data_IF_455015544679
#
_entry.id   IF_455015544679
#
_cell.length_a   1.000
_cell.length_b   1.000
_cell.length_c   1.000
_cell.angle_alpha   90.00
_cell.angle_beta   90.00
_cell.angle_gamma   90.00
#
_symmetry.space_group_name_H-M   'P 1'
#
loop_
_entity.id
_entity.type
_entity.pdbx_description
1 polymer ?
#
# COMPACT_ATOMS: atom_id res chain seq x y z
N UNK A 1 6.16 -15.17 -7.24
CA UNK A 1 7.42 -13.91 -6.63
C UNK A 1 6.51 -12.56 -6.29
N UNK A 2 6.27 -11.98 -4.78
CA UNK A 2 6.32 -10.86 -5.19
C UNK A 2 7.30 -9.77 -5.75
N UNK A 3 6.94 -9.05 -6.32
CA UNK A 3 7.83 -7.92 -6.70
C UNK A 3 7.54 -6.73 -5.52
N UNK A 4 8.67 -6.47 -5.00
CA UNK A 4 8.23 -5.14 -3.80
C UNK A 4 8.73 -3.88 -4.02
N UNK A 5 8.10 -3.08 -4.53
CA UNK A 5 8.86 -1.65 -4.40
C UNK A 5 8.17 -0.59 -3.24
N UNK A 6 9.66 0.14 -3.14
CA UNK A 6 9.89 0.97 -2.13
C UNK A 6 9.59 2.32 -2.57
N UNK A 7 8.84 2.95 -2.02
CA UNK A 7 8.08 4.73 -2.74
C UNK A 7 8.47 5.77 -1.95
N UNK A 8 9.26 6.58 -1.99
CA UNK A 8 9.93 7.73 -0.61
C UNK A 8 9.75 9.08 -1.21
N UNK A 9 8.52 9.18 -0.60
CA UNK A 9 8.43 10.41 -1.24
C UNK A 9 9.10 11.60 -0.40
N UNK A 10 9.35 12.67 -0.90
CA UNK A 10 10.14 14.04 -0.78
C UNK A 10 9.30 15.23 -1.13
N UNK A 11 8.45 15.33 -2.02
CA UNK A 11 7.59 15.80 -2.25
C UNK A 11 5.95 16.05 -2.06
N UNK A 12 5.61 14.84 -2.54
CA UNK A 12 4.03 14.82 -2.71
C UNK A 12 4.02 14.11 -1.32
N UNK A 13 2.67 14.51 -0.72
CA UNK A 13 2.26 13.38 0.67
C UNK A 13 1.63 12.13 0.22
N UNK A 14 1.54 11.04 0.67
CA UNK A 14 1.00 9.60 0.90
C UNK A 14 -0.39 9.52 -0.10
N UNK A 15 -1.37 10.46 0.70
CA UNK A 15 -2.44 10.20 0.10
C UNK A 15 -2.26 10.60 -1.69
N UNK A 16 -1.59 11.54 -1.98
CA UNK A 16 -1.62 11.79 -3.27
C UNK A 16 -0.83 10.79 -4.08
N UNK A 17 0.51 10.30 -3.57
CA UNK A 17 0.84 8.88 -3.65
C UNK A 17 -0.04 8.10 -4.07
N UNK A 18 -0.58 8.00 -3.50
CA UNK A 18 -1.66 6.43 -3.15
C UNK A 18 -2.29 6.56 -4.31
N UNK A 19 -2.97 7.51 -4.34
CA UNK A 19 -4.25 7.66 -5.65
C UNK A 19 -3.80 7.17 -6.61
N UNK A 20 -2.57 8.29 -7.21
CA UNK A 20 -2.16 8.20 -8.37
C UNK A 20 -1.26 6.34 -8.30
N UNK A 21 -1.34 5.63 -8.21
CA UNK A 21 -0.31 4.42 -7.65
C UNK A 21 -2.12 3.44 -7.94
N UNK A 22 -3.21 3.71 -7.25
CA UNK A 22 -4.17 2.44 -7.11
C UNK A 22 -4.73 3.10 -8.27
N UNK A 23 -5.40 4.26 -8.98
CA UNK A 23 -5.82 4.38 -10.34
C UNK A 23 -5.11 3.49 -11.25
N UNK A 24 -3.61 3.89 -11.50
CA UNK A 24 -2.50 3.19 -12.16
C UNK A 24 -2.73 1.85 -12.23
N UNK A 25 -2.89 0.98 -11.35
CA UNK A 25 -3.08 -0.44 -10.92
C UNK A 25 -4.27 -0.88 -11.19
N UNK A 26 -6.04 -0.59 -11.15
CA UNK A 26 -7.20 -0.30 -11.84
C UNK A 26 -6.93 -0.01 -13.23
N UNK A 27 -6.46 1.11 -13.97
CA UNK A 27 -6.42 0.48 -15.32
C UNK A 27 -5.69 -0.53 -16.19
N UNK A 28 -4.60 -0.83 -15.00
CA UNK A 28 -3.95 -2.24 -15.28
C UNK A 28 -4.93 -3.64 -15.22
N UNK A 29 -6.28 -3.46 -14.60
CA UNK A 29 -6.87 -4.61 -13.97
C UNK A 29 -6.99 -5.75 -12.75
N UNK A 30 -5.87 -4.72 -11.86
CA UNK A 30 -5.46 -5.00 -10.84
C UNK A 30 -6.34 -5.08 -9.70
N UNK A 31 -6.91 -5.74 -8.53
CA UNK A 31 -7.55 -5.39 -7.28
C UNK A 31 -6.32 -5.30 -6.37
N UNK A 32 -7.15 -4.35 -5.13
CA UNK A 32 -6.11 -3.67 -4.76
C UNK A 32 -6.68 -3.88 -3.20
N UNK A 33 -5.72 -4.41 -2.26
CA UNK A 33 -5.63 -4.22 -1.13
C UNK A 33 -4.74 -2.83 -0.38
N UNK A 34 -4.90 -1.95 0.31
CA UNK A 34 -4.32 -0.99 1.09
C UNK A 34 -4.55 -1.41 2.34
N UNK A 35 -3.28 -1.79 3.35
CA UNK A 35 -3.00 -2.25 4.80
C UNK A 35 -2.49 -0.64 5.33
N UNK A 36 -2.92 -0.73 6.40
CA UNK A 36 -2.73 0.93 6.97
C UNK A 36 -3.08 0.91 8.80
N UNK A 37 -2.43 1.28 9.55
CA UNK A 37 -3.20 1.59 10.64
C UNK A 37 -3.98 2.65 10.54
N UNK A 38 -4.94 1.89 12.08
CA UNK A 38 -6.04 2.66 12.04
C UNK A 38 -6.37 4.07 11.87
N UNK A 39 -5.19 4.67 12.76
CA UNK A 39 -5.34 6.53 12.85
C UNK A 39 -5.79 7.14 11.35
N UNK A 40 -4.39 5.84 10.18
CA UNK A 40 -4.65 6.53 9.04
C UNK A 40 -5.47 6.38 8.25
N UNK A 41 -6.66 5.47 8.17
CA UNK A 41 -7.80 4.77 7.49
C UNK A 41 -8.40 5.85 6.97
N UNK A 42 -9.00 6.43 8.14
CA UNK A 42 -10.10 7.45 8.00
C UNK A 42 -9.48 8.45 6.55
N UNK A 43 -8.21 9.31 6.47
CA UNK A 43 -7.76 9.96 5.99
C UNK A 43 -7.29 9.51 4.20
N UNK A 44 -7.28 8.14 4.44
CA UNK A 44 -7.26 7.53 3.29
C UNK A 44 -7.90 7.03 2.42
N UNK A 45 -9.60 7.21 2.85
CA UNK A 45 -10.94 6.72 2.66
C UNK A 45 -10.87 8.29 2.24
N UNK A 46 -11.12 9.11 2.77
CA UNK A 46 -11.01 10.36 2.62
C UNK A 46 -10.35 10.65 0.90
N UNK A 47 -9.80 10.61 1.21
CA UNK A 47 -8.45 10.72 0.09
C UNK A 47 -8.92 10.37 -1.74
N UNK A 48 -9.66 8.69 -1.23
CA UNK A 48 -9.89 7.91 -2.39
C UNK A 48 -10.98 8.50 -2.61
N UNK A 49 -11.92 9.32 -1.94
CA UNK A 49 -13.30 9.73 -2.24
C UNK A 49 -13.31 11.04 -2.83
N UNK A 50 -11.86 11.62 -2.17
CA UNK A 50 -12.27 13.15 -3.07
C UNK A 50 -11.24 13.11 -4.36
N UNK A 51 -10.64 11.88 -5.19
CA UNK A 51 -9.33 11.30 -5.86
C UNK A 51 -9.81 12.56 -7.16
N UNK A 52 -11.21 12.13 -7.54
CA UNK A 52 -11.35 13.30 -8.99
C UNK A 52 -12.72 12.64 -8.90
N UNK A 53 -13.25 13.91 -9.31
CA UNK A 53 -14.71 14.36 -9.63
C UNK A 53 -15.20 13.37 -10.64
N UNK A 54 -14.23 13.35 -11.77
CA UNK A 54 -14.86 12.43 -13.14
C UNK A 54 -14.27 10.50 -12.97
N UNK A 55 -13.39 10.24 -11.50
CA UNK A 55 -12.76 9.31 -11.58
C UNK A 55 -12.95 8.87 -10.43
N UNK A 56 -14.44 8.45 -10.24
CA UNK A 56 -14.73 7.54 -8.94
C UNK A 56 -14.24 6.39 -8.74
N UNK A 57 -13.37 6.30 -7.71
CA UNK A 57 -12.58 5.03 -7.12
C UNK A 57 -13.95 4.00 -6.54
N UNK A 58 -14.51 3.19 -6.76
CA UNK A 58 -14.77 2.28 -5.89
C UNK A 58 -13.76 1.42 -4.48
N UNK A 59 -14.37 1.98 -3.40
CA UNK A 59 -13.63 1.38 -2.06
C UNK A 59 -14.29 0.99 -1.00
N UNK A 60 -13.64 0.35 -0.27
CA UNK A 60 -14.71 -0.25 1.06
C UNK A 60 -13.36 -0.20 2.16
N UNK A 61 -13.86 0.00 3.33
CA UNK A 61 -13.00 0.09 4.45
C UNK A 61 -13.29 -1.20 5.54
N UNK A 62 -12.22 -1.84 5.90
CA UNK A 62 -12.29 -3.11 6.69
C UNK A 62 -13.56 -4.17 6.80
N UNK A 63 -14.73 -4.07 7.46
CA UNK A 63 -15.73 -5.21 7.66
C UNK A 63 -17.09 -4.38 6.67
N UNK A 64 -16.89 -3.59 6.20
CA UNK A 64 -17.92 -2.37 5.09
C UNK A 64 -18.22 -3.81 4.49
N UNK A 65 -20.26 -3.27 4.16
CA UNK A 65 -20.69 -3.95 3.03
C UNK A 65 -19.85 -3.90 1.96
N UNK A 66 -20.04 -5.03 0.76
CA UNK A 66 -19.44 -4.88 -0.71
C UNK A 66 -18.09 -5.34 -0.82
N UNK A 67 -17.50 -5.74 0.25
CA UNK A 67 -15.95 -6.37 -0.16
C UNK A 67 -15.46 -6.88 -1.09
N UNK A 68 -16.40 -7.88 -1.13
CA UNK A 68 -16.04 -8.80 -2.29
C UNK A 68 -16.36 -7.85 -4.15
N UNK A 69 -16.99 -7.18 -4.11
CA UNK A 69 -17.49 -6.25 -5.01
C UNK A 69 -16.54 -4.98 -5.75
N UNK A 70 -15.90 -4.42 -4.27
CA UNK A 70 -14.79 -3.18 -4.33
C UNK A 70 -13.94 -3.47 -5.06
N UNK A 71 -12.96 -3.10 -6.50
CA UNK A 71 -11.87 -3.16 -6.44
C UNK A 71 -10.73 -3.01 -5.72
N UNK A 72 -11.00 -2.04 -4.44
CA UNK A 72 -10.12 -1.13 -3.79
C UNK A 72 -10.91 -1.70 -2.47
N UNK A 73 -9.68 -2.00 -1.47
CA UNK A 73 -10.39 -2.14 -0.04
C UNK A 73 -9.48 -2.08 0.96
N UNK A 74 -9.32 -1.16 1.85
CA UNK A 74 -8.79 -0.38 3.12
C UNK A 74 -8.92 -1.80 3.99
N UNK A 75 -7.73 -1.90 4.67
CA UNK A 75 -7.64 -2.93 5.75
C UNK A 75 -6.40 -1.97 6.89
N UNK A 76 -7.53 -1.59 8.05
CA UNK A 76 -6.80 -1.06 8.70
C UNK A 76 -6.73 -2.40 10.68
N UNK A 77 -6.85 -3.02 10.20
CA UNK A 77 -6.45 -3.86 11.24
C UNK A 77 -4.91 -4.20 11.28
N UNK A 78 -4.54 -4.46 12.90
CA UNK A 78 -3.23 -4.34 12.63
C UNK A 78 -2.77 -6.08 13.10
N UNK A 79 -2.02 -7.18 12.44
CA UNK A 79 -1.64 -7.90 12.45
C UNK A 79 -1.06 -8.74 13.63
N UNK A 80 -1.13 -8.13 14.47
CA UNK A 80 0.17 -8.08 16.15
C UNK A 80 -1.29 -8.87 17.13
N UNK A 81 -2.19 -8.84 16.84
CA UNK A 81 -3.16 -9.64 17.41
C UNK A 81 -4.60 -10.48 17.50
N UNK A 82 -4.83 -10.33 16.21
CA UNK A 82 -5.64 -11.52 16.04
C UNK A 82 -5.04 -11.67 14.70
N UNK A 83 -4.36 -12.35 14.43
CA UNK A 83 -3.81 -13.04 13.47
C UNK A 83 -4.71 -14.11 12.70
N UNK A 84 -5.82 -14.74 13.13
CA UNK A 84 -6.93 -15.37 12.54
C UNK A 84 -8.16 -14.20 11.87
N UNK A 85 -7.85 -12.96 12.55
CA UNK A 85 -8.87 -11.67 11.93
C UNK A 85 -8.38 -11.09 10.76
N UNK A 86 -6.86 -10.98 10.63
CA UNK A 86 -6.81 -10.67 9.42
C UNK A 86 -6.55 -11.54 8.20
N UNK A 87 -6.31 -12.80 8.65
CA UNK A 87 -6.58 -13.65 7.80
C UNK A 87 -8.38 -13.95 7.02
N UNK A 88 -9.15 -13.34 7.93
CA UNK A 88 -10.44 -13.33 7.32
C UNK A 88 -10.65 -11.82 6.31
N UNK A 89 -9.78 -11.11 6.28
CA UNK A 89 -9.91 -10.17 5.34
C UNK A 89 -8.99 -10.84 4.42
N UNK A 90 -9.30 -11.67 3.72
CA UNK A 90 -8.71 -12.16 2.81
C UNK A 90 -7.99 -11.33 1.27
N UNK A 91 -7.04 -11.63 1.14
CA UNK A 91 -6.52 -10.81 -0.17
C UNK A 91 -7.60 -11.58 -1.02
N UNK A 92 -8.83 -11.78 -1.39
CA UNK A 92 -9.81 -12.67 -1.77
C UNK A 92 -9.91 -11.75 -3.21
N UNK A 93 -9.02 -12.22 -4.59
CA UNK A 93 -8.63 -11.49 -5.75
C UNK A 93 -8.18 -10.44 -5.91
N UNK A 94 -7.50 -9.60 -4.44
CA UNK A 94 -6.13 -8.92 -4.66
C UNK A 94 -5.07 -9.60 -4.98
N UNK A 95 -4.64 -8.31 -5.80
CA UNK A 95 -3.08 -8.87 -6.54
C UNK A 95 -2.05 -8.36 -5.82
N UNK A 96 -2.48 -6.91 -5.55
CA UNK A 96 -1.65 -5.36 -5.54
C UNK A 96 -2.23 -5.42 -4.01
N UNK A 97 -0.43 -4.92 -3.47
CA UNK A 97 -0.31 -5.10 -1.92
C UNK A 97 0.23 -3.13 -1.61
N UNK A 98 -0.84 -2.60 -1.20
CA UNK A 98 0.26 -1.23 -0.75
C UNK A 98 -0.23 -1.14 1.14
N UNK A 99 1.18 -0.81 1.03
CA UNK A 99 1.64 -0.77 2.50
C UNK A 99 1.78 0.41 3.16
N UNK A 100 1.29 1.09 3.73
CA UNK A 100 1.52 2.53 4.30
C UNK A 100 1.84 2.55 5.73
N UNK A 101 2.65 3.84 6.32
CA UNK A 101 2.77 3.94 7.75
C UNK A 101 3.30 2.72 8.50
N UNK A 102 4.19 1.99 7.84
CA UNK A 102 4.87 1.06 8.73
C UNK A 102 4.16 -0.21 8.57
N UNK A 103 2.77 -0.44 7.84
CA UNK A 103 2.06 -1.32 8.02
C UNK A 103 2.67 -2.51 7.21
N UNK A 104 2.49 -3.85 7.69
CA UNK A 104 3.15 -4.83 7.47
C UNK A 104 1.90 -6.25 7.28
N UNK A 105 1.69 -7.31 6.50
CA UNK A 105 1.20 -8.38 6.48
C UNK A 105 2.16 -9.83 6.14
N UNK A 106 1.45 -10.58 6.92
CA UNK A 106 1.96 -12.30 6.80
C UNK A 106 1.68 -12.70 5.77
N UNK A 107 1.01 -12.42 5.11
CA UNK A 107 0.32 -12.96 3.30
C UNK A 107 1.03 -12.13 2.29
N UNK A 108 2.22 -11.34 2.83
CA UNK A 108 2.47 -10.79 1.69
C UNK A 108 3.00 -11.60 0.29
N UNK A 109 4.05 -12.44 0.66
CA UNK A 109 4.26 -13.37 -0.52
C UNK A 109 3.31 -13.66 -1.38
N UNK A 110 1.68 -13.71 -1.06
CA UNK A 110 0.71 -14.28 -2.26
C UNK A 110 0.59 -13.03 -2.98
N UNK A 111 0.79 -11.89 -2.72
CA UNK A 111 0.49 -10.57 -4.25
C UNK A 111 1.45 -10.68 -4.90
N UNK A 112 0.88 -10.35 -6.20
CA UNK A 112 2.25 -10.00 -7.56
C UNK A 112 2.90 -9.02 -7.22
N UNK A 113 2.76 -7.82 -6.92
CA UNK A 113 3.13 -6.86 -6.58
C UNK A 113 2.90 -6.14 -5.09
N UNK A 114 4.02 -5.89 -4.20
CA UNK A 114 3.91 -4.96 -3.20
C UNK A 114 4.37 -3.49 -2.84
N UNK A 115 3.49 -2.59 -2.70
CA UNK A 115 4.19 -0.83 -2.72
C UNK A 115 4.09 -0.18 -1.42
N UNK A 116 5.66 -0.33 -0.83
CA UNK A 116 5.18 0.36 0.24
C UNK A 116 6.21 1.80 0.17
N UNK A 117 4.99 2.80 0.71
CA UNK A 117 4.73 3.93 0.28
C UNK A 117 5.43 4.52 1.67
N UNK A 118 6.36 5.65 1.79
CA UNK A 118 6.69 6.02 2.96
C UNK A 118 6.84 7.45 2.88
N UNK A 119 7.00 8.13 3.50
CA UNK A 119 6.97 9.85 3.85
C UNK A 119 8.65 10.18 4.30
N UNK A 120 9.81 10.04 3.24
CA UNK A 120 10.88 10.62 3.31
C UNK A 120 11.71 11.49 4.57
N UNK A 121 10.27 12.56 4.57
CA UNK A 121 11.03 14.05 5.27
C UNK A 121 10.23 12.99 7.32
N UNK A 122 9.71 11.91 7.48
CA UNK A 122 9.72 11.28 8.81
C UNK A 122 10.58 10.48 8.84
N UNK A 123 11.33 11.02 10.08
CA UNK A 123 12.41 9.67 10.67
C UNK A 123 11.95 8.54 11.09
N UNK A 124 10.96 8.48 11.46
CA UNK A 124 10.38 7.07 11.72
C UNK A 124 10.00 6.53 10.57
N UNK A 125 8.98 6.86 9.61
CA UNK A 125 8.82 6.19 8.85
C UNK A 125 10.39 5.95 7.54
N UNK A 126 11.45 6.26 7.79
CA UNK A 126 12.50 6.06 7.39
C UNK A 126 12.89 4.81 7.63
N UNK A 127 13.03 5.19 9.15
CA UNK A 127 13.56 3.79 9.67
C UNK A 127 12.87 2.54 9.77
N UNK A 128 11.43 2.79 9.80
CA UNK A 128 10.76 1.60 9.27
C UNK A 128 10.87 0.79 8.18
N UNK A 129 10.91 1.78 6.98
CA UNK A 129 11.08 1.55 5.84
C UNK A 129 12.15 0.67 5.50
N UNK A 130 13.56 1.19 5.88
CA UNK A 130 15.02 0.94 6.20
C UNK A 130 14.98 -0.73 6.66
N UNK A 131 14.42 -1.23 7.91
CA UNK A 131 14.67 -2.41 8.97
C UNK A 131 13.17 -3.28 8.13
N UNK A 132 12.52 -2.50 7.37
CA UNK A 132 11.13 -3.85 6.32
C UNK A 132 12.27 -3.98 5.02
N UNK A 133 13.18 -2.90 4.39
CA UNK A 133 13.99 -3.42 3.48
C UNK A 133 15.17 -4.97 3.61
N UNK A 134 15.63 -4.32 4.85
CA UNK A 134 16.73 -5.32 5.40
C UNK A 134 16.44 -6.91 5.32
N UNK A 135 14.56 -7.01 6.33
CA UNK A 135 14.08 -8.35 6.72
C UNK A 135 13.69 -8.75 5.26
N UNK A 136 12.90 -7.88 4.05
CA UNK A 136 12.37 -8.58 2.95
C UNK A 136 13.73 -8.66 2.06
N UNK A 137 14.92 -8.19 1.94
CA UNK A 137 15.90 -8.27 1.29
C UNK A 137 16.21 -10.33 1.01
N UNK A 138 16.41 -10.45 2.73
CA UNK A 138 16.51 -11.65 2.97
C UNK A 138 15.55 -12.85 2.87
N UNK A 139 14.26 -12.56 2.07
CA UNK A 139 13.18 -13.33 1.88
C UNK A 139 13.58 -14.09 0.58
N UNK A 140 13.85 -15.22 0.23
CA UNK A 140 13.67 -16.23 -1.34
C UNK A 140 12.65 -15.42 -2.14
N UNK A 141 13.45 -15.68 -3.31
CA UNK A 141 12.70 -15.38 -4.02
C UNK A 141 12.08 -14.06 -4.30
N UNK A 142 12.42 -13.11 -3.55
CA UNK A 142 11.82 -11.50 -3.83
C UNK A 142 12.40 -10.71 -4.61
N UNK A 143 11.73 -9.76 -5.80
CA UNK A 143 12.51 -8.84 -6.58
C UNK A 143 12.48 -7.42 -5.55
N UNK A 144 12.78 -6.84 -5.14
CA UNK A 144 12.95 -5.77 -4.49
C UNK A 144 13.48 -4.67 -5.77
N UNK A 145 13.03 -3.09 -5.43
CA UNK A 145 13.37 -2.16 -6.29
C UNK A 145 13.15 -1.21 -5.16
N UNK A 146 13.78 0.03 -5.38
CA UNK A 146 13.41 1.38 -4.60
C UNK A 146 13.18 2.58 -5.68
N UNK A 147 12.67 3.55 -5.23
CA UNK A 147 11.68 4.67 -5.57
C UNK A 147 12.06 5.72 -5.10
N UNK A 148 12.35 6.76 -5.13
CA UNK A 148 12.80 7.80 -4.60
C UNK A 148 12.01 9.28 -5.69
N UNK A 149 11.42 10.13 -4.83
CA UNK A 149 10.93 11.37 -5.60
C UNK A 149 12.24 12.41 -6.18
N UNK A 150 12.49 13.28 -7.35
CA UNK A 150 13.86 14.02 -7.22
C UNK A 150 13.29 15.34 -7.15
N UNK A 151 13.58 16.71 -6.86
CA UNK A 151 13.48 17.51 -6.75
C UNK A 151 12.07 18.36 -7.44
N UNK A 152 11.44 18.03 -8.41
CA UNK A 152 10.59 18.21 -9.30
C UNK A 152 8.98 17.05 -8.88
N UNK A 153 9.23 16.12 -7.74
CA UNK A 153 8.42 14.93 -7.94
C UNK A 153 8.56 13.68 -8.87
N UNK A 154 9.21 14.23 -9.51
CA UNK A 154 9.45 12.88 -10.23
C UNK A 154 10.25 11.27 -9.67
N UNK A 155 9.79 10.15 -10.14
CA UNK A 155 10.06 9.12 -9.71
C UNK A 155 11.10 8.57 -10.47
N UNK A 156 12.33 8.21 -9.36
CA UNK A 156 13.31 7.95 -10.06
C UNK A 156 13.79 6.48 -9.38
N UNK A 157 14.13 5.37 -9.86
CA UNK A 157 14.44 4.16 -9.68
C UNK A 157 15.89 4.31 -8.98
N UNK A 158 16.36 3.87 -7.78
CA UNK A 158 17.50 4.08 -6.89
C UNK A 158 17.92 2.90 -6.85
N UNK A 159 17.70 1.82 -6.70
CA UNK A 159 17.87 0.69 -6.26
C UNK A 159 17.48 -0.68 -6.89
#
# INVERSE_FOLDING_TARGET
MPQIDFYHLTQSDIETALVMLVQRSLLAGKKVLVQCPRPAAETIDEALWAADRDSWIPHGLDDAFGRDKAPVWICSASSDKDGAETGGISSDGATFLFLLHGAQRDDMPRFERVFNIFDGRSEAQVGQARDQWQSWRDMDATEMRYFAQDDTGKWEQRA
#
